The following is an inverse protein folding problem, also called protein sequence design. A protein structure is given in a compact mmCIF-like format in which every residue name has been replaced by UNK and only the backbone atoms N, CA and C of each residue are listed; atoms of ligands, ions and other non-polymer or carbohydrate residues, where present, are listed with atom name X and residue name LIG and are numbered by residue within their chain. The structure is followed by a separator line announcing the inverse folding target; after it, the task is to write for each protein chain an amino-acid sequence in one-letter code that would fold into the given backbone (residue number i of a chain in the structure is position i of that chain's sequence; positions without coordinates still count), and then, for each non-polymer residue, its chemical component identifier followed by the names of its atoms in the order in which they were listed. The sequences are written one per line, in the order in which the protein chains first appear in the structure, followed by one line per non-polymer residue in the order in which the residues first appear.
data_IF_195830298160
#
_entry.id   IF_195830298160
#
_cell.length_a   1.000
_cell.length_b   1.000
_cell.length_c   1.000
_cell.angle_alpha   90.00
_cell.angle_beta   90.00
_cell.angle_gamma   90.00
#
_symmetry.space_group_name_H-M   'P 1'
#
loop_
_entity.id
_entity.type
_entity.pdbx_description
1 polymer ?
#
# COMPACT_ATOMS: atom_id res chain seq x y z
N UNK A 1 12.87 -2.79 -11.65
CA UNK A 1 13.20 -4.52 -11.03
C UNK A 1 13.91 -4.12 -9.80
N UNK A 2 13.03 -4.91 -8.78
CA UNK A 2 13.93 -4.48 -7.65
C UNK A 2 14.30 -6.07 -7.19
N UNK A 3 15.70 -5.71 -7.18
CA UNK A 3 16.82 -7.16 -6.05
C UNK A 3 16.92 -7.05 -5.54
N UNK A 4 16.69 -7.86 -4.14
CA UNK A 4 17.15 -8.00 -2.84
C UNK A 4 18.87 -8.86 -2.85
N UNK A 5 19.67 -8.66 -3.45
CA UNK A 5 20.73 -8.84 -3.27
C UNK A 5 21.29 -9.18 -1.47
N UNK A 6 21.10 -10.97 -1.37
CA UNK A 6 21.52 -10.58 -0.06
C UNK A 6 23.23 -10.53 0.26
N UNK A 7 24.00 -9.79 0.27
CA UNK A 7 24.97 -8.79 0.55
C UNK A 7 25.37 -9.36 2.12
N UNK A 8 26.61 -10.05 2.42
CA UNK A 8 26.77 -9.98 3.57
C UNK A 8 25.69 -9.40 5.06
N UNK A 9 24.48 -10.73 4.98
CA UNK A 9 23.42 -10.47 5.74
C UNK A 9 22.50 -9.03 5.54
N UNK A 10 22.80 -8.04 4.70
CA UNK A 10 22.02 -6.91 4.66
C UNK A 10 21.26 -6.95 3.53
N UNK A 11 19.68 -6.90 3.43
CA UNK A 11 19.04 -6.48 2.58
C UNK A 11 19.22 -4.86 1.97
N UNK A 12 19.17 -4.81 0.37
CA UNK A 12 19.28 -3.80 -0.08
C UNK A 12 18.26 -3.52 -0.99
N UNK A 13 17.75 -1.85 -0.12
CA UNK A 13 16.23 -1.65 -0.86
C UNK A 13 17.04 -0.45 -1.85
N UNK A 14 16.46 -0.06 -2.92
CA UNK A 14 16.69 0.52 -4.05
C UNK A 14 15.41 1.50 -4.23
N UNK A 15 15.44 2.97 -4.87
CA UNK A 15 14.43 3.67 -5.22
C UNK A 15 15.02 4.63 -6.63
N UNK A 16 14.34 4.65 -7.52
CA UNK A 16 14.27 5.50 -8.39
C UNK A 16 14.81 6.88 -7.92
N UNK A 17 16.23 7.50 -8.30
CA UNK A 17 16.10 8.94 -8.37
C UNK A 17 15.17 9.58 -9.17
N UNK A 18 14.96 9.26 -9.95
CA UNK A 18 13.94 10.07 -10.30
C UNK A 18 12.62 10.89 -9.91
N UNK A 19 12.42 9.59 -8.63
CA UNK A 19 10.77 9.81 -8.08
C UNK A 19 11.27 10.49 -6.33
N UNK A 20 12.74 11.14 -6.18
CA UNK A 20 12.52 11.46 -5.46
C UNK A 20 12.53 12.73 -4.67
N UNK A 21 11.22 13.59 -5.54
CA UNK A 21 10.76 14.62 -5.76
C UNK A 21 9.65 14.83 -5.38
N UNK A 22 9.08 13.42 -5.05
CA UNK A 22 7.47 12.94 -4.83
C UNK A 22 7.85 12.71 -3.25
N UNK A 23 7.58 13.12 -1.95
CA UNK A 23 8.47 12.51 -0.54
C UNK A 23 6.54 11.53 -0.66
N UNK A 24 5.71 11.70 -1.04
CA UNK A 24 4.61 10.51 -0.38
C UNK A 24 5.17 9.55 -1.29
N UNK A 25 5.55 9.38 -2.51
CA UNK A 25 5.73 8.55 -3.47
C UNK A 25 6.92 7.44 -2.88
N UNK A 26 7.99 7.92 -2.46
CA UNK A 26 9.08 7.85 -1.84
C UNK A 26 9.04 7.10 -0.45
N UNK A 27 8.09 7.80 0.69
CA UNK A 27 7.88 7.04 1.77
C UNK A 27 6.56 5.67 1.38
N UNK A 28 5.64 5.85 0.42
CA UNK A 28 4.89 4.49 0.19
C UNK A 28 5.87 3.58 -0.26
N UNK A 29 6.69 3.71 -1.47
CA UNK A 29 7.87 2.95 -2.10
C UNK A 29 8.96 1.80 -0.71
N UNK A 30 9.21 2.90 -0.12
CA UNK A 30 9.70 2.34 1.15
C UNK A 30 8.91 1.48 2.17
N UNK A 31 7.90 2.06 2.40
CA UNK A 31 6.86 1.25 3.60
C UNK A 31 7.18 -0.26 3.11
N UNK A 32 6.50 -0.50 1.17
CA UNK A 32 6.60 -1.67 0.67
C UNK A 32 7.73 -2.48 0.40
N UNK A 33 8.39 -1.93 -0.17
CA UNK A 33 9.96 -2.74 0.06
C UNK A 33 10.72 -3.15 1.30
N UNK A 34 10.29 -1.99 2.27
CA UNK A 34 10.59 -3.06 3.95
C UNK A 34 9.06 -3.67 4.21
N UNK A 35 8.08 -4.03 3.90
CA UNK A 35 7.81 -5.04 3.99
C UNK A 35 7.80 -6.26 3.50
N UNK A 36 8.36 -6.18 2.23
CA UNK A 36 9.01 -7.58 1.50
C UNK A 36 10.28 -7.96 2.16
N UNK A 37 10.87 -7.10 3.03
CA UNK A 37 12.02 -7.60 3.46
C UNK A 37 11.27 -8.32 5.07
N UNK A 38 10.62 -8.11 5.68
CA UNK A 38 9.68 -8.23 6.69
C UNK A 38 8.90 -9.60 6.64
N UNK A 39 8.49 -9.97 4.88
CA UNK A 39 7.36 -11.05 4.56
C UNK A 39 8.65 -12.04 3.65
N UNK A 40 9.49 -11.45 2.78
CA UNK A 40 10.04 -13.04 2.25
C UNK A 40 11.87 -12.57 3.08
N UNK A 41 12.34 -11.60 3.05
CA UNK A 41 13.15 -11.79 3.59
C UNK A 41 13.72 -12.48 4.83
N UNK A 42 12.60 -12.69 5.78
CA UNK A 42 12.69 -13.03 7.15
C UNK A 42 12.00 -14.78 7.11
N UNK A 43 11.92 -15.17 5.46
CA UNK A 43 11.18 -16.49 5.55
C UNK A 43 9.57 -16.49 6.24
N UNK A 44 8.84 -15.65 6.35
CA UNK A 44 7.34 -15.88 6.63
C UNK A 44 6.36 -15.98 5.52
N UNK A 45 7.28 -15.80 4.45
CA UNK A 45 6.20 -15.90 3.18
C UNK A 45 6.85 -16.22 2.19
N UNK A 46 6.53 -16.94 1.13
CA UNK A 46 7.61 -17.57 -0.33
C UNK A 46 7.27 -16.46 -1.12
N UNK A 47 7.98 -16.30 -2.12
CA UNK A 47 8.04 -15.69 -3.26
C UNK A 47 7.27 -16.56 -4.26
N UNK A 48 6.77 -17.48 -4.10
CA UNK A 48 5.94 -18.29 -5.61
C UNK A 48 4.28 -18.46 -4.86
N UNK A 49 3.88 -17.51 -3.51
CA UNK A 49 3.06 -17.47 -3.16
C UNK A 49 1.90 -16.36 -4.24
N UNK A 50 0.97 -16.22 -4.94
CA UNK A 50 0.49 -15.42 -5.57
C UNK A 50 0.08 -14.12 -5.04
N UNK A 51 0.06 -13.93 -3.66
CA UNK A 51 -0.33 -12.98 -3.02
C UNK A 51 0.24 -11.98 -2.08
N UNK A 52 1.96 -12.59 -2.28
CA UNK A 52 2.98 -11.88 -1.50
C UNK A 52 3.22 -10.24 -1.45
N UNK A 53 2.48 -10.05 -2.75
CA UNK A 53 2.55 -8.56 -3.34
C UNK A 53 1.35 -7.85 -2.59
N UNK A 54 -0.11 -7.97 -2.65
CA UNK A 54 -1.21 -7.33 -2.17
C UNK A 54 -0.83 -7.59 -0.35
N UNK A 55 0.05 -9.04 0.13
CA UNK A 55 0.00 -8.96 1.50
C UNK A 55 1.04 -8.07 2.07
N UNK A 56 1.94 -8.25 0.78
CA UNK A 56 2.83 -6.70 1.64
C UNK A 56 2.33 -5.50 1.61
N UNK A 57 1.36 -4.73 0.42
CA UNK A 57 0.33 -3.80 0.71
C UNK A 57 -0.65 -3.38 2.18
N UNK A 58 -0.90 -4.69 2.60
CA UNK A 58 -1.62 -5.15 3.52
C UNK A 58 -0.99 -4.67 4.65
N UNK A 59 0.31 -5.23 4.89
CA UNK A 59 1.29 -5.12 5.96
C UNK A 59 1.71 -3.17 6.21
N UNK A 60 1.70 -2.98 4.93
CA UNK A 60 1.91 -1.54 5.44
C UNK A 60 0.89 -0.75 5.90
N UNK A 61 -0.79 -0.96 5.58
CA UNK A 61 -1.46 -0.57 6.44
C UNK A 61 -1.73 -1.41 7.83
N UNK A 62 -0.99 -2.42 8.17
CA UNK A 62 -1.17 -3.04 9.61
C UNK A 62 -0.21 -2.02 10.71
N UNK A 63 1.12 -2.20 9.75
CA UNK A 63 2.10 -1.27 10.36
C UNK A 63 1.87 0.47 10.37
N UNK A 64 0.86 0.45 10.26
CA UNK A 64 0.13 2.10 10.83
C UNK A 64 0.53 3.19 8.95
N UNK A 65 1.30 2.40 8.03
CA UNK A 65 1.57 3.38 6.94
C UNK A 65 0.64 3.45 5.57
N UNK A 66 -0.97 2.66 6.00
CA UNK A 66 -1.70 2.82 4.88
C UNK A 66 -2.23 3.90 4.19
N UNK A 67 -1.83 5.13 5.51
CA UNK A 67 -2.40 6.30 4.78
C UNK A 67 -1.54 6.84 3.42
N UNK A 68 -0.04 6.33 3.52
CA UNK A 68 1.11 6.60 2.68
C UNK A 68 0.85 6.24 1.34
N UNK A 69 0.57 4.37 1.83
CA UNK A 69 0.59 3.73 0.41
C UNK A 69 -0.66 3.51 -0.44
N UNK A 70 -1.97 3.64 0.46
CA UNK A 70 -3.21 4.08 -0.34
C UNK A 70 -2.94 5.31 -1.07
N UNK A 71 -2.58 6.64 -0.72
CA UNK A 71 -2.62 7.59 -1.85
C UNK A 71 -1.61 8.13 -2.87
N UNK A 72 -0.30 6.91 -2.18
CA UNK A 72 0.57 7.13 -3.85
C UNK A 72 0.20 6.10 -5.02
N UNK A 73 -1.11 5.20 -4.71
CA UNK A 73 -1.63 4.53 -5.66
C UNK A 73 -2.27 4.96 -7.49
N UNK A 74 -1.76 6.39 -7.45
CA UNK A 74 -2.30 7.06 -9.01
C UNK A 74 -0.78 7.29 -9.96
N UNK A 75 -0.66 6.97 -10.49
CA UNK A 75 -0.28 7.20 -12.42
C UNK A 75 -0.68 6.08 -13.18
N UNK A 76 -2.15 6.23 -12.93
CA UNK A 76 -2.51 5.54 -14.18
C UNK A 76 -3.81 6.34 -15.06
N UNK A 77 -3.38 6.73 -16.17
CA UNK A 77 -4.14 7.68 -17.11
C UNK A 77 -4.04 9.26 -16.97
N UNK A 78 -2.87 10.27 -17.17
CA UNK A 78 -3.43 11.23 -18.12
C UNK A 78 -1.85 11.49 -17.92
N UNK A 79 -0.76 11.35 -19.15
CA UNK A 79 0.11 11.21 -19.80
C UNK A 79 0.91 11.05 -21.31
N UNK A 80 -0.99 11.68 -22.02
CA UNK A 80 -0.64 11.62 -23.45
C UNK A 80 0.43 11.87 -24.31
N UNK A 81 1.79 11.70 -24.03
CA UNK A 81 2.48 12.35 -24.75
C UNK A 81 3.09 10.92 -26.02
N UNK A 82 3.01 11.02 -27.17
CA UNK A 82 3.20 9.74 -27.87
C UNK A 82 4.82 9.95 -28.13
N UNK A 83 4.72 8.31 -29.06
CA UNK A 83 6.04 7.90 -29.57
C UNK A 83 6.59 6.80 -28.43
N UNK A 84 7.10 5.96 -28.72
CA UNK A 84 8.11 4.61 -28.11
C UNK A 84 7.08 3.96 -26.93
N UNK A 85 6.07 2.98 -27.26
CA UNK A 85 6.12 1.70 -26.71
C UNK A 85 7.11 1.42 -26.05
N UNK A 86 7.40 1.08 -24.72
CA UNK A 86 8.18 0.19 -23.71
C UNK A 86 7.42 0.17 -22.16
N UNK A 87 6.95 -1.45 -22.12
CA UNK A 87 5.88 -1.74 -20.93
C UNK A 87 6.63 -1.07 -19.61
N UNK A 88 6.26 -0.06 -19.25
CA UNK A 88 6.55 0.11 -17.87
C UNK A 88 5.36 0.83 -17.09
N UNK A 89 4.36 0.34 -17.28
CA UNK A 89 3.16 0.54 -16.51
C UNK A 89 3.03 0.18 -14.79
N UNK A 90 3.93 0.95 -14.37
CA UNK A 90 4.04 0.25 -12.99
C UNK A 90 2.98 0.56 -11.79
N UNK A 91 1.67 -0.05 -11.82
CA UNK A 91 0.56 -0.57 -10.99
C UNK A 91 1.35 -0.26 -9.48
N UNK A 92 1.97 0.78 -8.91
CA UNK A 92 2.46 1.25 -7.64
C UNK A 92 1.62 0.77 -6.15
N UNK A 93 0.85 -0.54 -6.71
CA UNK A 93 -0.34 -0.66 -6.09
C UNK A 93 -1.17 -1.70 -6.14
N UNK A 94 -0.68 -3.44 -5.54
CA UNK A 94 -1.75 -4.59 -5.79
C UNK A 94 -2.69 -4.62 -5.11
N UNK A 95 -3.33 -3.91 -4.36
CA UNK A 95 -4.47 -3.95 -3.46
C UNK A 95 -5.25 -2.48 -4.16
N UNK A 96 -6.79 -2.67 -4.69
CA UNK A 96 -7.57 -1.31 -5.35
C UNK A 96 -7.73 -0.70 -4.25
N UNK A 97 -8.52 0.23 -4.45
CA UNK A 97 -8.60 1.61 -3.50
C UNK A 97 -9.72 1.37 -2.67
N UNK A 98 -10.40 0.64 -3.37
CA UNK A 98 -11.90 0.08 -2.21
C UNK A 98 -11.24 -1.34 -1.32
N UNK A 99 -10.06 -2.28 -1.50
CA UNK A 99 -9.34 -2.63 -0.71
C UNK A 99 -8.89 -2.31 0.47
N UNK A 100 -7.86 -0.89 0.00
CA UNK A 100 -7.09 -0.09 0.81
C UNK A 100 -8.48 0.09 1.80
N UNK A 101 -9.43 0.77 1.67
CA UNK A 101 -10.38 1.52 2.11
C UNK A 101 -10.83 0.24 3.22
N UNK A 102 -11.43 -0.71 3.07
CA UNK A 102 -11.80 -1.87 3.37
C UNK A 102 -10.81 -2.34 4.48
N UNK A 103 -9.01 -2.43 3.90
CA UNK A 103 -8.06 -2.60 5.52
C UNK A 103 -8.19 -1.62 6.23
N UNK A 104 -8.22 -0.24 5.84
CA UNK A 104 -8.23 0.67 6.42
C UNK A 104 -9.13 0.75 7.50
N UNK A 105 -10.77 0.54 7.17
CA UNK A 105 -11.70 0.41 7.59
C UNK A 105 -11.24 -0.90 9.04
N UNK A 106 -10.58 -1.73 8.55
CA UNK A 106 -10.65 -2.96 9.89
C UNK A 106 -10.08 -2.36 10.51
N UNK A 107 -8.71 -1.74 10.15
CA UNK A 107 -7.77 -1.48 10.81
C UNK A 107 -7.98 -0.29 12.43
N UNK A 108 -8.90 0.68 11.50
CA UNK A 108 -9.73 1.53 12.29
C UNK A 108 -10.35 0.55 13.87
N UNK A 109 -11.37 0.17 13.96
CA UNK A 109 -11.90 -0.59 14.55
C UNK A 109 -11.40 -1.43 15.39
N UNK A 110 -10.29 -2.10 14.64
CA UNK A 110 -9.17 -3.29 15.25
C UNK A 110 -8.62 -2.42 16.78
N UNK A 111 -8.61 -0.65 16.63
CA UNK A 111 -7.74 0.09 17.59
C UNK A 111 -9.02 0.85 17.97
N UNK A 112 -9.96 0.38 18.23
CA UNK A 112 -11.00 0.84 18.80
C UNK A 112 -11.53 2.87 18.09
N UNK A 113 -10.87 2.65 17.04
CA UNK A 113 -11.32 4.08 16.29
C UNK A 113 -12.69 3.92 15.49
N UNK A 114 -13.60 4.23 16.03
CA UNK A 114 -15.35 3.70 15.52
C UNK A 114 -15.34 5.62 14.03
N UNK A 115 -14.79 6.74 14.78
CA UNK A 115 -14.66 7.63 14.02
C UNK A 115 -13.13 8.36 13.80
N UNK A 116 -12.13 7.93 13.49
CA UNK A 116 -11.04 8.27 12.91
C UNK A 116 -10.67 9.40 12.72
N UNK A 117 -9.90 10.17 13.33
CA UNK A 117 -9.63 11.66 13.16
C UNK A 117 -8.93 11.86 11.48
N UNK A 118 -8.07 10.96 11.17
CA UNK A 118 -7.06 10.42 9.97
C UNK A 118 -7.78 10.48 8.73
N UNK A 119 -8.81 10.03 8.59
CA UNK A 119 -9.75 9.77 7.83
C UNK A 119 -9.98 10.86 6.36
N UNK A 120 -9.57 12.60 6.87
CA UNK A 120 -9.39 13.60 6.49
C UNK A 120 -8.03 13.32 5.62
N UNK A 121 -6.77 12.82 5.97
CA UNK A 121 -5.96 12.61 5.21
C UNK A 121 -5.75 11.96 3.72
N UNK A 122 -7.01 10.65 3.85
CA UNK A 122 -7.00 9.82 2.79
C UNK A 122 -7.27 10.78 1.63
N UNK A 123 -7.31 9.98 0.54
CA UNK A 123 -7.56 10.03 -0.78
C UNK A 123 -9.20 10.02 -0.74
N UNK A 124 -10.60 11.36 -1.68
CA UNK A 124 -11.23 10.86 -1.48
C UNK A 124 -12.10 9.73 -1.98
N UNK A 125 -11.92 8.59 -2.84
CA UNK A 125 -12.24 6.96 -2.52
C UNK A 125 -12.01 6.10 -1.71
N UNK A 126 -10.61 5.82 -1.42
CA UNK A 126 -10.03 5.22 -0.25
C UNK A 126 -11.10 5.91 0.66
N UNK A 127 -11.14 7.01 1.57
CA UNK A 127 -11.89 7.62 2.43
C UNK A 127 -13.14 6.90 2.56
N UNK A 128 -14.08 6.96 1.44
CA UNK A 128 -15.43 6.97 0.98
C UNK A 128 -15.35 4.90 1.68
N UNK A 129 -14.63 4.87 0.70
CA UNK A 129 -14.37 2.98 1.08
C UNK A 129 -14.59 2.62 2.91
N UNK A 130 -13.30 3.36 3.05
CA UNK A 130 -12.82 3.43 4.67
C UNK A 130 -14.21 3.14 5.44
N UNK A 131 -14.87 4.71 4.96
CA UNK A 131 -15.91 5.03 6.01
C UNK A 131 -16.92 4.06 6.27
N UNK A 132 -17.44 3.24 4.91
CA UNK A 132 -18.22 2.73 4.19
C UNK A 132 -18.02 1.12 5.35
N UNK A 133 -16.91 0.51 5.34
CA UNK A 133 -16.84 -0.72 6.16
C UNK A 133 -16.78 -0.13 7.24
N UNK A 134 -16.19 0.86 8.01
CA UNK A 134 -16.73 1.67 9.70
C UNK A 134 -18.02 1.08 9.74
N UNK A 135 -18.80 1.72 9.25
CA UNK A 135 -20.56 2.37 8.75
C UNK A 135 -21.13 0.74 9.20
N UNK A 136 -20.99 -0.18 8.25
CA UNK A 136 -21.35 -1.51 8.14
C UNK A 136 -20.76 -2.59 8.83
N UNK A 137 -19.54 -2.38 9.78
CA UNK A 137 -19.19 -3.27 10.64
C UNK A 137 -19.88 -2.96 11.90
N UNK A 138 -20.11 -1.78 12.12
CA UNK A 138 -20.64 -1.48 13.29
C UNK A 138 -21.84 -1.69 13.21
N UNK A 139 -22.51 -1.68 12.49
CA UNK A 139 -24.27 -1.98 12.17
C UNK A 139 -24.33 -3.44 12.07
N UNK A 140 -23.39 -4.53 11.45
CA UNK A 140 -23.76 -5.86 11.99
C UNK A 140 -23.09 -6.42 13.12
N UNK A 141 -22.88 -5.73 14.19
CA UNK A 141 -22.28 -5.88 15.51
C UNK A 141 -24.01 -5.85 16.53
N UNK A 142 -24.97 -5.08 15.88
CA UNK A 142 -25.73 -4.48 16.54
C UNK A 142 -27.23 -5.68 16.61
N UNK A 143 -26.68 -7.05 16.11
CA UNK A 143 -27.72 -7.68 16.21
C UNK A 143 -27.12 -9.27 16.74
#
# INVERSE_FOLDING_TARGET
MYSEVEEAGYYRIQLNVDGLNDPLSVVATLAHEIGHVRLLGEDRVSREEHDHEPLTDLLTVYLGLGICTSNSVIQEGSWSNGAYGGWSMSRSGYLSMNQYGYALGLYALARGEPKPTWLKYLRPDVRHACWNTIRLKLAGQAV
#
